data_IF_479665860343
#
_entry.id   IF_479665860343
#
_cell.length_a   1.000
_cell.length_b   1.000
_cell.length_c   1.000
_cell.angle_alpha   90.00
_cell.angle_beta   90.00
_cell.angle_gamma   90.00
#
_symmetry.space_group_name_H-M   'P 1'
#
loop_
_entity.id
_entity.type
_entity.pdbx_description
1 polymer ?
#
# COMPACT_ATOMS: atom_id res chain seq x y z
N UNK A 1 37.38 1.44 -38.41
CA UNK A 1 38.10 0.57 -37.42
C UNK A 1 36.25 0.83 -36.23
N UNK A 2 35.76 -0.29 -36.50
CA UNK A 2 34.72 -0.22 -35.70
C UNK A 2 34.63 -0.15 -34.23
N UNK A 3 33.72 0.84 -33.45
CA UNK A 3 33.84 0.68 -32.09
C UNK A 3 33.49 -1.06 -31.15
N UNK A 4 34.54 -1.10 -30.35
CA UNK A 4 34.49 -2.43 -29.71
C UNK A 4 32.89 -2.39 -28.40
N UNK A 5 32.46 -2.99 -29.01
CA UNK A 5 30.66 -3.07 -28.24
C UNK A 5 30.81 -3.61 -27.06
N UNK A 6 31.87 -4.03 -26.27
CA UNK A 6 32.23 -4.42 -25.17
C UNK A 6 32.93 -3.31 -23.76
N UNK A 7 32.66 -2.24 -24.24
CA UNK A 7 33.26 -1.28 -23.12
C UNK A 7 32.30 0.42 -23.97
N UNK A 8 31.45 0.34 -23.19
CA UNK A 8 30.30 1.79 -23.55
C UNK A 8 31.35 2.73 -22.98
N UNK A 9 31.46 4.14 -22.92
CA UNK A 9 31.80 5.29 -22.48
C UNK A 9 30.71 5.07 -21.57
N UNK A 10 31.16 5.97 -20.32
CA UNK A 10 30.40 5.90 -18.70
C UNK A 10 29.26 6.65 -18.83
N UNK A 11 29.48 7.43 -19.93
CA UNK A 11 28.15 8.18 -19.82
C UNK A 11 26.54 7.67 -21.02
N UNK A 12 27.01 7.13 -21.09
CA UNK A 12 25.95 5.57 -21.69
C UNK A 12 26.10 4.56 -20.76
N UNK A 13 26.07 4.26 -19.75
CA UNK A 13 25.70 3.57 -18.36
C UNK A 13 24.19 3.93 -17.53
N UNK A 14 23.81 5.26 -17.75
CA UNK A 14 22.66 6.12 -16.92
C UNK A 14 21.62 5.90 -17.95
N UNK A 15 21.06 4.89 -18.80
CA UNK A 15 19.79 4.40 -19.15
C UNK A 15 18.92 3.83 -18.01
N UNK A 16 18.36 5.05 -16.94
CA UNK A 16 17.37 4.28 -16.13
C UNK A 16 16.18 4.47 -17.15
N UNK A 17 15.62 3.02 -17.50
CA UNK A 17 14.43 2.79 -18.03
C UNK A 17 13.44 3.51 -17.05
N UNK A 18 12.79 4.44 -17.68
CA UNK A 18 11.79 4.92 -16.67
C UNK A 18 10.07 4.12 -17.20
N UNK A 19 9.73 3.42 -16.49
CA UNK A 19 8.20 2.56 -16.48
C UNK A 19 7.05 3.50 -16.85
N UNK A 20 6.27 4.09 -17.35
CA UNK A 20 5.38 4.52 -18.09
C UNK A 20 3.92 3.79 -17.04
N UNK A 21 4.27 3.61 -15.64
CA UNK A 21 3.25 2.95 -14.92
C UNK A 21 2.08 3.59 -14.76
N UNK A 22 0.77 3.18 -14.42
CA UNK A 22 -0.70 3.35 -14.29
C UNK A 22 -0.63 3.81 -13.09
N UNK A 23 -1.80 4.94 -12.35
CA UNK A 23 -1.74 5.06 -10.97
C UNK A 23 -1.35 4.54 -10.12
N UNK A 24 -0.75 4.97 -9.30
CA UNK A 24 -0.76 3.87 -8.36
C UNK A 24 -1.64 3.95 -7.22
N UNK A 25 -1.87 2.80 -6.71
CA UNK A 25 -3.47 2.63 -6.25
C UNK A 25 -2.45 2.11 -4.73
N UNK A 26 -2.40 2.13 -3.82
CA UNK A 26 -2.06 1.50 -2.61
C UNK A 26 -3.47 1.74 -1.59
N UNK A 27 -3.12 0.04 -1.59
CA UNK A 27 -4.52 -0.30 -0.35
C UNK A 27 -4.00 -0.75 1.45
N UNK A 28 -4.59 -0.94 2.21
CA UNK A 28 -3.72 -0.44 3.14
C UNK A 28 -4.38 -1.68 4.46
N UNK A 29 -5.00 -2.65 4.08
CA UNK A 29 -5.96 -3.44 5.17
C UNK A 29 -5.43 -4.83 5.64
N UNK A 30 -4.39 -5.31 5.05
CA UNK A 30 -3.64 -6.36 5.02
C UNK A 30 -5.01 -7.66 5.14
N UNK A 31 -4.65 -9.15 5.06
CA UNK A 31 -5.00 -10.07 5.47
C UNK A 31 -6.64 -10.17 6.69
N UNK A 32 -6.14 -9.14 7.34
CA UNK A 32 -7.26 -9.06 8.57
C UNK A 32 -8.47 -8.40 8.22
N UNK A 33 -7.63 -7.01 7.67
CA UNK A 33 -8.46 -6.21 7.37
C UNK A 33 -9.75 -6.61 6.36
N UNK A 34 -8.96 -6.63 5.06
CA UNK A 34 -9.98 -7.36 4.27
C UNK A 34 -11.14 -8.12 4.73
N UNK A 35 -10.60 -9.32 5.55
CA UNK A 35 -11.71 -10.70 6.02
C UNK A 35 -12.71 -9.44 6.58
N UNK A 36 -12.48 -8.65 7.68
CA UNK A 36 -13.36 -7.52 8.57
C UNK A 36 -14.20 -7.05 7.82
N UNK A 37 -13.64 -6.43 6.63
CA UNK A 37 -14.13 -5.61 5.61
C UNK A 37 -15.26 -6.82 5.00
N UNK A 38 -14.55 -7.65 4.26
CA UNK A 38 -16.43 -8.58 3.95
C UNK A 38 -17.37 -8.88 4.89
N UNK A 39 -17.24 -9.59 6.28
CA UNK A 39 -17.70 -9.51 7.41
C UNK A 39 -18.65 -8.55 7.22
N UNK A 40 -18.10 -7.31 7.51
CA UNK A 40 -19.03 -5.82 7.03
C UNK A 40 -20.17 -5.47 6.63
N UNK A 41 -19.46 -6.13 5.22
CA UNK A 41 -19.92 -6.49 3.93
C UNK A 41 -21.50 -7.24 4.10
N UNK A 42 -21.04 -8.02 4.91
CA UNK A 42 -21.91 -9.53 4.75
C UNK A 42 -23.33 -9.12 5.95
N UNK A 43 -22.90 -8.09 6.27
CA UNK A 43 -24.45 -7.10 7.82
C UNK A 43 -23.64 -7.90 8.56
N UNK A 44 -22.36 -8.17 9.31
CA UNK A 44 -22.09 -8.15 10.61
C UNK A 44 -21.18 -6.98 10.86
N UNK A 45 -20.98 -7.24 12.55
CA UNK A 45 -20.76 -5.84 13.03
C UNK A 45 -19.21 -6.37 13.84
N UNK A 46 -18.51 -6.14 12.33
CA UNK A 46 -16.98 -6.68 13.28
C UNK A 46 -16.31 -5.68 13.75
N UNK A 47 -15.31 -6.17 14.79
CA UNK A 47 -14.06 -5.01 15.59
C UNK A 47 -12.70 -5.56 15.48
N UNK A 48 -11.74 -4.86 15.14
CA UNK A 48 -10.64 -4.61 15.06
C UNK A 48 -9.54 -4.37 16.28
N UNK A 49 -8.35 -5.83 16.95
CA UNK A 49 -7.97 -4.48 17.70
C UNK A 49 -6.27 -4.73 16.96
N UNK A 50 -5.80 -3.69 17.02
CA UNK A 50 -4.53 -3.65 16.34
C UNK A 50 -3.76 -2.54 16.65
N UNK A 51 -2.76 -2.29 16.34
CA UNK A 51 -1.55 -1.33 16.42
C UNK A 51 -1.52 -0.29 15.02
N UNK A 52 -1.38 0.71 14.98
CA UNK A 52 -1.09 1.66 13.32
C UNK A 52 -0.06 2.52 14.21
N UNK A 53 0.86 2.64 12.83
CA UNK A 53 1.75 4.14 12.75
C UNK A 53 1.19 5.20 13.24
N UNK A 54 1.47 6.34 13.61
CA UNK A 54 0.89 7.89 13.87
C UNK A 54 1.30 8.34 12.68
N UNK A 55 0.88 7.92 10.98
CA UNK A 55 1.11 8.32 10.54
C UNK A 55 0.14 8.47 9.08
N UNK A 56 0.52 9.03 7.54
CA UNK A 56 -0.11 9.06 6.97
C UNK A 56 -1.04 7.73 6.32
N UNK A 57 -0.23 6.44 6.62
CA UNK A 57 -1.11 5.61 5.98
C UNK A 57 -1.65 4.87 7.01
N UNK A 58 -1.22 5.10 8.07
CA UNK A 58 -1.81 4.59 9.54
C UNK A 58 -3.30 5.69 9.34
N UNK A 59 -3.21 6.48 9.41
CA UNK A 59 -4.85 7.59 9.14
C UNK A 59 -5.80 6.76 8.01
N UNK A 60 -4.95 6.39 6.96
CA UNK A 60 -5.75 6.02 5.61
C UNK A 60 -6.39 4.75 5.74
N UNK A 61 -5.54 3.48 6.73
CA UNK A 61 -5.93 2.14 6.87
C UNK A 61 -7.31 2.37 7.82
N UNK A 62 -7.50 3.24 9.08
CA UNK A 62 -8.50 3.27 9.68
C UNK A 62 -9.81 4.03 8.95
N UNK A 63 -9.38 4.33 8.36
CA UNK A 63 -10.40 5.25 7.34
C UNK A 63 -11.15 4.55 6.26
N UNK A 64 -10.48 3.67 5.63
CA UNK A 64 -10.65 2.54 4.89
C UNK A 64 -11.74 1.58 5.98
N UNK A 65 -11.08 0.96 6.88
CA UNK A 65 -11.56 0.19 7.84
C UNK A 65 -13.44 1.17 8.40
N UNK A 66 -12.95 2.31 9.05
CA UNK A 66 -14.42 2.24 9.12
C UNK A 66 -15.36 3.15 8.43
N UNK A 67 -14.78 3.22 7.00
CA UNK A 67 -15.55 3.47 6.50
C UNK A 67 -15.98 2.11 5.43
N UNK A 68 -15.73 0.97 5.37
CA UNK A 68 -16.55 -0.33 5.65
C UNK A 68 -17.37 -0.61 6.38
N UNK A 69 -17.42 -0.34 7.66
CA UNK A 69 -17.95 -0.64 8.89
C UNK A 69 -17.57 -1.59 9.86
N UNK A 70 -16.08 -1.22 9.94
CA UNK A 70 -15.50 -1.86 10.98
C UNK A 70 -15.16 -0.99 12.24
N UNK A 71 -15.27 -1.77 13.31
CA UNK A 71 -15.02 -0.80 14.70
C UNK A 71 -13.88 -0.98 15.05
N UNK A 72 -13.02 0.70 15.08
CA UNK A 72 -11.49 0.55 14.80
C UNK A 72 -11.36 1.06 16.42
N UNK A 73 -12.17 1.04 17.61
CA UNK A 73 -12.43 2.10 18.09
C UNK A 73 -11.33 1.42 19.83
N UNK A 74 -10.48 0.55 18.90
CA UNK A 74 -9.30 -0.35 20.30
C UNK A 74 -8.16 -0.23 18.86
N UNK A 75 -8.05 -0.09 18.40
CA UNK A 75 -7.17 0.16 17.58
C UNK A 75 -6.07 1.42 17.85
N UNK A 76 -4.60 0.89 18.54
CA UNK A 76 -3.69 2.25 19.41
C UNK A 76 -3.25 3.04 17.99
N UNK A 77 -3.09 4.05 17.90
CA UNK A 77 -2.04 5.24 17.30
C UNK A 77 -0.92 5.50 17.72
N UNK A 78 -0.04 5.03 17.75
CA UNK A 78 1.38 4.82 17.85
C UNK A 78 2.90 4.84 17.09
#
# INVERSE_FOLDING_TARGET
MLPDSRNPPAHQLLAVEEENATPLQAQGDGNVGNALTAAARLGLSPRIFSKVGKDAAGIRILEELEGDGVDVSHVVCR
#
